data_IF_170305790828
#
_entry.id   IF_170305790828
#
_cell.length_a   1.000
_cell.length_b   1.000
_cell.length_c   1.000
_cell.angle_alpha   90.00
_cell.angle_beta   90.00
_cell.angle_gamma   90.00
#
_symmetry.space_group_name_H-M   'P 1'
#
loop_
_entity.id
_entity.type
_entity.pdbx_description
1 polymer ?
#
# COMPACT_ATOMS: atom_id res chain seq x y z
N UNK A 1 22.56 -42.93 39.29
CA UNK A 1 22.88 -41.74 37.84
C UNK A 1 21.29 -41.60 37.71
N UNK A 2 20.92 -40.42 37.58
CA UNK A 2 21.23 -39.70 36.92
C UNK A 2 20.70 -38.17 37.42
N UNK A 3 22.37 -37.32 37.95
CA UNK A 3 22.00 -35.37 38.43
C UNK A 3 23.23 -35.31 36.79
N UNK A 4 22.45 -34.79 35.87
CA UNK A 4 23.38 -33.70 34.93
C UNK A 4 22.79 -33.13 33.55
N UNK A 5 21.01 -32.74 33.76
CA UNK A 5 20.99 -32.54 32.75
C UNK A 5 20.06 -30.98 32.98
N UNK A 6 20.54 -29.76 34.06
CA UNK A 6 20.33 -28.72 34.43
C UNK A 6 21.14 -27.95 34.93
N UNK A 7 21.65 -27.52 33.30
CA UNK A 7 22.27 -26.20 32.73
C UNK A 7 22.38 -26.33 31.85
N UNK A 8 21.92 -25.20 31.27
CA UNK A 8 22.20 -24.29 29.56
C UNK A 8 20.46 -24.15 29.48
N UNK A 9 19.68 -23.37 30.32
CA UNK A 9 18.64 -22.76 29.75
C UNK A 9 18.16 -21.42 29.63
N UNK A 10 19.29 -20.66 30.58
CA UNK A 10 19.00 -19.50 31.12
C UNK A 10 20.06 -18.22 30.67
N UNK A 11 19.83 -17.63 29.81
CA UNK A 11 20.50 -16.88 29.47
C UNK A 11 20.20 -16.10 27.68
N UNK A 12 19.39 -15.70 27.83
CA UNK A 12 18.39 -14.76 26.62
C UNK A 12 16.97 -13.99 27.03
N UNK A 13 16.36 -13.87 28.20
CA UNK A 13 15.13 -12.97 28.18
C UNK A 13 15.15 -11.70 29.21
N UNK A 14 16.31 -11.30 29.48
CA UNK A 14 15.90 -10.03 29.87
C UNK A 14 16.10 -8.68 29.47
N UNK A 15 16.06 -8.33 28.09
CA UNK A 15 16.19 -7.08 27.51
C UNK A 15 15.04 -6.76 26.37
N UNK A 16 13.81 -6.41 26.41
CA UNK A 16 12.58 -5.62 26.52
C UNK A 16 11.96 -5.26 27.74
N UNK A 17 12.54 -4.36 28.42
CA UNK A 17 11.78 -3.21 29.43
C UNK A 17 12.55 -1.76 29.75
N UNK A 18 13.10 -1.28 28.89
CA UNK A 18 13.57 0.01 28.89
C UNK A 18 13.39 0.70 27.53
N UNK A 19 12.58 1.59 26.99
CA UNK A 19 12.54 1.99 25.95
C UNK A 19 11.73 2.35 24.98
N UNK A 20 10.06 2.74 25.90
CA UNK A 20 9.15 3.65 24.82
C UNK A 20 9.32 5.01 24.79
N UNK A 21 10.87 5.86 24.97
CA UNK A 21 10.77 7.22 24.68
C UNK A 21 11.96 7.39 24.14
N UNK A 22 12.48 6.55 23.07
CA UNK A 22 13.59 7.63 22.40
C UNK A 22 13.53 6.78 20.93
N UNK A 23 12.04 6.23 20.41
CA UNK A 23 11.72 6.03 18.97
C UNK A 23 11.60 7.07 18.02
N UNK A 24 11.14 8.21 18.75
CA UNK A 24 10.46 9.36 18.16
C UNK A 24 11.17 10.10 16.76
N UNK A 25 12.66 9.66 16.31
CA UNK A 25 13.44 10.44 15.59
C UNK A 25 14.35 9.21 14.69
N UNK A 26 13.96 8.04 14.94
CA UNK A 26 14.44 7.10 13.84
C UNK A 26 13.60 6.38 13.35
N UNK A 27 12.10 6.22 13.88
CA UNK A 27 10.87 5.53 12.74
C UNK A 27 10.95 6.47 11.83
N UNK A 28 10.65 7.52 11.52
CA UNK A 28 10.44 8.60 10.05
C UNK A 28 11.29 7.88 9.26
N UNK A 29 12.51 7.37 9.32
CA UNK A 29 13.60 7.05 7.84
C UNK A 29 13.46 5.33 7.85
N UNK A 30 13.29 4.69 8.81
CA UNK A 30 13.32 3.50 8.32
C UNK A 30 11.73 2.98 8.21
N UNK A 31 10.73 3.12 8.05
CA UNK A 31 9.62 2.62 7.88
C UNK A 31 9.55 2.75 6.10
N UNK A 32 10.25 3.31 5.79
CA UNK A 32 10.18 3.43 3.89
C UNK A 32 10.41 1.93 2.96
N UNK A 33 10.92 1.24 3.48
CA UNK A 33 11.80 0.29 2.88
C UNK A 33 11.59 -1.49 3.19
N UNK A 34 11.03 -1.80 4.38
CA UNK A 34 10.29 -2.97 4.87
C UNK A 34 9.32 -3.17 5.21
N UNK A 35 7.93 -2.09 5.67
CA UNK A 35 6.68 -2.48 5.54
C UNK A 35 6.28 -2.53 4.03
N UNK A 36 7.19 -1.51 2.73
CA UNK A 36 6.67 -1.82 1.33
C UNK A 36 6.54 -3.40 0.68
N UNK A 37 7.32 -3.69 1.16
CA UNK A 37 7.70 -5.18 0.50
C UNK A 37 6.32 -6.14 0.44
N UNK A 38 5.82 -6.29 1.46
CA UNK A 38 4.34 -6.78 1.96
C UNK A 38 3.34 -6.15 1.43
N UNK A 39 3.13 -4.64 1.43
CA UNK A 39 2.03 -3.70 1.15
C UNK A 39 2.02 -3.80 -0.65
N UNK A 40 2.87 -3.86 -1.41
CA UNK A 40 3.40 -3.90 -2.43
C UNK A 40 2.81 -4.64 -3.62
N UNK A 41 2.77 -6.27 -2.96
CA UNK A 41 2.19 -7.48 -4.00
C UNK A 41 0.35 -6.40 -4.34
N UNK A 42 -0.40 -6.87 -3.10
CA UNK A 42 -1.95 -6.30 -3.23
C UNK A 42 -2.04 -5.16 -3.72
N UNK A 43 -0.87 -4.22 -3.39
CA UNK A 43 -1.15 -2.97 -4.14
C UNK A 43 -0.42 -2.80 -5.34
N UNK A 44 0.21 -3.95 -5.53
CA UNK A 44 0.49 -3.75 -7.73
C UNK A 44 -0.51 -4.46 -8.06
N UNK A 45 -0.75 -5.29 -7.81
CA UNK A 45 -2.17 -6.05 -8.05
C UNK A 45 -3.29 -5.07 -8.76
N UNK A 46 -3.88 -4.31 -7.34
CA UNK A 46 -4.95 -3.58 -8.23
C UNK A 46 -3.88 -2.04 -9.22
N UNK A 47 -2.99 -1.73 -9.09
CA UNK A 47 -2.30 -0.76 -9.84
C UNK A 47 -2.59 -1.17 -11.37
N UNK A 48 -2.37 -2.76 -10.95
CA UNK A 48 -2.51 -3.23 -12.71
C UNK A 48 -3.72 -3.56 -12.98
N UNK A 49 -4.71 -3.94 -12.44
CA UNK A 49 -6.19 -3.51 -12.90
C UNK A 49 -6.56 -2.33 -13.24
N UNK A 50 -6.68 -1.06 -12.28
CA UNK A 50 -6.85 0.21 -12.43
C UNK A 50 -6.15 0.78 -13.82
N UNK A 51 -5.08 0.27 -14.16
CA UNK A 51 -4.27 0.73 -15.25
C UNK A 51 -4.69 -0.26 -16.35
N UNK A 52 -5.16 -1.25 -16.55
CA UNK A 52 -5.24 -1.65 -17.53
C UNK A 52 -7.15 -1.10 -18.05
N UNK A 53 -7.80 -0.56 -17.00
CA UNK A 53 -9.23 -0.14 -17.31
C UNK A 53 -9.00 1.30 -17.82
N UNK A 54 -7.98 2.11 -17.83
CA UNK A 54 -7.43 3.34 -18.42
C UNK A 54 -6.74 3.25 -19.63
N UNK A 55 -6.01 2.26 -20.04
CA UNK A 55 -5.25 1.82 -20.68
C UNK A 55 -5.35 2.65 -22.35
N UNK A 56 -6.79 2.60 -22.65
CA UNK A 56 -7.28 3.00 -23.94
C UNK A 56 -7.57 5.02 -23.96
N UNK A 57 -7.48 5.42 -22.86
CA UNK A 57 -7.72 6.45 -22.33
C UNK A 57 -9.20 7.06 -22.58
N UNK A 58 -10.21 5.84 -22.34
CA UNK A 58 -11.40 6.15 -22.36
C UNK A 58 -12.11 5.09 -20.94
N UNK A 59 -12.97 5.73 -20.30
CA UNK A 59 -13.31 5.31 -19.20
C UNK A 59 -15.02 5.65 -19.08
N UNK A 60 -15.23 3.43 -19.68
CA UNK A 60 -16.79 3.66 -19.30
C UNK A 60 -17.37 3.70 -18.11
N UNK A 61 -18.79 3.77 -18.06
CA UNK A 61 -19.69 3.99 -16.89
C UNK A 61 -19.25 2.06 -15.96
N UNK A 62 -19.23 1.16 -17.04
CA UNK A 62 -18.32 -0.11 -16.08
C UNK A 62 -17.35 -0.12 -15.78
N UNK A 63 -15.73 0.81 -16.40
CA UNK A 63 -14.70 0.87 -15.92
C UNK A 63 -14.86 1.76 -14.72
N UNK A 64 -15.51 2.76 -14.48
CA UNK A 64 -15.61 3.96 -13.55
C UNK A 64 -15.84 2.96 -12.46
N UNK A 65 -16.88 2.11 -12.54
CA UNK A 65 -17.67 0.99 -11.21
C UNK A 65 -16.64 0.05 -10.63
N UNK A 66 -15.88 -0.42 -11.62
CA UNK A 66 -14.89 -1.15 -11.53
C UNK A 66 -13.51 -0.35 -10.46
N UNK A 67 -12.99 0.91 -10.94
CA UNK A 67 -12.48 1.80 -10.65
C UNK A 67 -12.63 1.90 -8.93
N UNK A 68 -14.08 2.91 -8.87
CA UNK A 68 -14.34 3.17 -7.79
C UNK A 68 -14.67 2.01 -6.77
N UNK A 69 -15.15 0.59 -6.95
CA UNK A 69 -15.03 -0.58 -6.49
C UNK A 69 -13.27 -0.32 -5.65
N UNK A 70 -12.20 -0.47 -6.35
CA UNK A 70 -10.60 -0.36 -6.18
C UNK A 70 -10.40 0.70 -5.18
N UNK A 71 -11.06 1.98 -5.07
CA UNK A 71 -10.48 3.15 -4.55
C UNK A 71 -9.94 2.61 -2.89
N UNK A 72 -10.66 2.04 -2.00
CA UNK A 72 -10.88 1.74 -0.51
C UNK A 72 -9.80 0.55 -0.48
N UNK A 73 -9.45 -0.39 -1.32
CA UNK A 73 -8.52 -1.77 -2.04
C UNK A 73 -7.22 -0.77 -1.96
N UNK A 74 -6.95 0.12 -2.67
CA UNK A 74 -5.96 0.88 -3.16
C UNK A 74 -5.25 2.22 -2.05
N UNK A 75 -5.56 2.47 -1.06
CA UNK A 75 -5.75 3.55 -0.40
C UNK A 75 -5.00 2.52 0.72
N UNK A 76 -6.06 1.51 1.35
CA UNK A 76 -5.84 0.21 2.37
C UNK A 76 -4.32 -0.57 2.13
N UNK A 77 -4.13 -0.46 0.71
CA UNK A 77 -3.10 -1.32 -0.24
C UNK A 77 -1.35 -0.93 0.10
N UNK A 78 -2.21 0.59 0.19
CA UNK A 78 -0.26 1.15 0.24
C UNK A 78 -0.38 1.78 -1.45
N UNK A 79 -1.44 1.90 -2.32
CA UNK A 79 -1.01 2.38 -3.31
C UNK A 79 -0.48 3.64 -3.26
N UNK A 80 0.75 4.06 -3.88
CA UNK A 80 0.82 5.62 -3.90
C UNK A 80 0.00 6.92 -4.39
N UNK A 81 -0.07 7.97 -3.61
CA UNK A 81 -1.18 9.31 -4.22
C UNK A 81 -1.33 9.18 -5.52
N UNK A 82 -0.09 9.47 -6.35
CA UNK A 82 -0.47 9.59 -7.56
C UNK A 82 -0.91 8.61 -8.35
N UNK A 83 -1.30 7.52 -7.76
CA UNK A 83 -2.60 6.83 -8.68
C UNK A 83 -4.07 6.57 -7.72
N UNK A 84 -3.75 6.57 -6.24
CA UNK A 84 -5.39 6.55 -5.45
C UNK A 84 -5.61 8.25 -5.70
N UNK A 85 -5.06 8.98 -6.22
CA UNK A 85 -5.76 10.68 -5.97
C UNK A 85 -6.54 10.99 -7.16
N UNK A 86 -6.36 10.22 -8.83
CA UNK A 86 -6.58 10.30 -9.65
C UNK A 86 -7.97 9.34 -9.87
N UNK A 87 -7.71 8.02 -9.22
CA UNK A 87 -8.63 6.97 -9.21
C UNK A 87 -9.90 7.10 -8.37
N UNK A 88 -9.67 7.93 -7.20
CA UNK A 88 -10.86 8.66 -6.20
C UNK A 88 -11.72 9.39 -7.19
N UNK A 89 -10.72 10.89 -7.84
CA UNK A 89 -11.75 11.66 -8.69
C UNK A 89 -12.28 10.94 -9.70
N UNK A 90 -11.64 9.73 -10.21
CA UNK A 90 -12.86 9.35 -11.49
C UNK A 90 -13.80 8.58 -10.26
N UNK A 91 -14.07 7.92 -9.31
CA UNK A 91 -14.69 7.08 -8.59
C UNK A 91 -15.94 8.30 -8.23
N UNK A 92 -15.58 9.54 -7.58
CA UNK A 92 -16.58 11.11 -7.02
C UNK A 92 -17.33 11.14 -8.49
N UNK A 93 -16.64 11.23 -9.63
CA UNK A 93 -17.11 12.22 -10.69
C UNK A 93 -18.65 11.95 -11.38
N UNK A 94 -19.24 11.43 -10.42
CA UNK A 94 -20.52 10.73 -11.08
C UNK A 94 -20.52 10.37 -12.49
N UNK A 95 -21.67 10.68 -13.54
CA UNK A 95 -21.48 10.57 -14.68
C UNK A 95 -20.61 11.34 -15.78
N UNK A 96 -19.93 12.46 -14.88
CA UNK A 96 -19.32 13.07 -15.40
C UNK A 96 -17.74 12.47 -15.59
N UNK A 97 -17.14 11.47 -16.25
CA UNK A 97 -15.53 11.02 -15.39
C UNK A 97 -14.37 12.60 -16.31
N UNK A 98 -13.90 13.27 -15.40
CA UNK A 98 -13.00 14.12 -15.77
C UNK A 98 -11.86 13.82 -16.79
N UNK A 99 -11.38 14.28 -17.76
CA UNK A 99 -10.46 13.25 -18.87
C UNK A 99 -9.24 14.13 -17.81
N UNK A 100 -9.28 14.79 -17.21
CA UNK A 100 -7.62 15.20 -16.06
C UNK A 100 -7.56 14.19 -15.66
N UNK A 101 -8.15 13.87 -15.22
CA UNK A 101 -8.35 12.45 -14.04
C UNK A 101 -7.66 11.26 -14.29
N UNK A 102 -8.53 11.02 -15.79
CA UNK A 102 -7.99 9.89 -16.36
C UNK A 102 -6.60 9.95 -16.72
N UNK A 103 -6.57 11.02 -17.43
CA UNK A 103 -4.79 11.37 -18.33
C UNK A 103 -3.99 11.24 -16.67
N UNK A 104 -3.77 11.53 -15.84
CA UNK A 104 -3.02 11.59 -14.59
C UNK A 104 -2.88 10.33 -14.01
N UNK A 105 -4.16 9.30 -14.32
CA UNK A 105 -4.03 7.97 -13.93
C UNK A 105 -3.23 7.00 -14.84
N UNK A 106 -3.02 7.43 -16.14
CA UNK A 106 -2.48 6.88 -17.15
C UNK A 106 -0.97 7.42 -16.82
N UNK A 107 -0.33 8.59 -16.71
CA UNK A 107 0.86 9.05 -17.04
C UNK A 107 1.64 8.34 -15.17
N UNK A 108 0.63 8.08 -14.08
CA UNK A 108 1.05 7.38 -12.94
C UNK A 108 1.49 5.82 -13.71
N UNK A 109 0.49 5.29 -14.70
CA UNK A 109 0.29 4.15 -14.66
C UNK A 109 1.86 3.62 -15.94
N UNK A 110 1.85 4.60 -16.72
CA UNK A 110 3.43 4.67 -17.61
C UNK A 110 4.89 4.82 -16.62
N UNK A 111 4.82 5.48 -15.10
CA UNK A 111 5.69 4.92 -14.32
C UNK A 111 6.06 3.74 -13.70
#
# INVERSE_FOLDING_TARGET
MNRRLAALSAASLMIVLSGCGQVQQAAEKAVNDGASQVATAAGSEIKRQACSLVADGLVSVQDKKALGGLVAGAQSAGVPAEITTPLKQIADSGDKVPADSVKALQDACAK
#
